data_IF_573758514212
#
_entry.id   IF_573758514212
#
_cell.length_a   1.000
_cell.length_b   1.000
_cell.length_c   1.000
_cell.angle_alpha   90.00
_cell.angle_beta   90.00
_cell.angle_gamma   90.00
#
_symmetry.space_group_name_H-M   'P 1'
#
loop_
_entity.id
_entity.type
_entity.pdbx_description
1 polymer ?
#
# COMPACT_ATOMS: atom_id res chain seq x y z
N UNK A 1 13.06 -19.14 4.17
CA UNK A 1 12.19 -18.19 3.52
C UNK A 1 11.82 -18.44 2.13
N UNK A 2 10.90 -17.71 1.84
CA UNK A 2 10.72 -18.13 0.24
C UNK A 2 11.38 -17.61 -0.20
N UNK A 3 11.49 -17.36 -1.60
CA UNK A 3 12.29 -16.68 -2.89
C UNK A 3 10.89 -15.16 -2.49
N UNK A 4 12.25 -14.09 -3.71
CA UNK A 4 11.47 -13.13 -3.91
C UNK A 4 10.10 -13.31 -5.65
N UNK A 5 10.67 -14.53 -6.28
CA UNK A 5 9.84 -14.80 -7.19
C UNK A 5 8.22 -15.10 -6.56
N UNK A 6 8.48 -15.91 -5.20
CA UNK A 6 7.16 -16.39 -4.36
C UNK A 6 6.30 -15.11 -4.10
N UNK A 7 7.08 -14.01 -3.52
CA UNK A 7 5.84 -12.93 -3.33
C UNK A 7 5.75 -11.87 -4.43
N UNK A 8 6.77 -11.69 -5.56
CA UNK A 8 6.19 -11.08 -6.70
C UNK A 8 5.02 -12.18 -7.44
N UNK A 9 4.80 -13.58 -7.86
CA UNK A 9 3.96 -14.12 -8.15
C UNK A 9 2.52 -14.12 -6.99
N UNK A 10 3.03 -13.99 -6.01
CA UNK A 10 1.23 -13.88 -5.00
C UNK A 10 0.98 -12.20 -5.25
N UNK A 11 1.95 -10.96 -5.48
CA UNK A 11 1.44 -10.35 -5.61
C UNK A 11 0.78 -9.81 -6.62
N UNK A 12 1.23 -10.25 -7.92
CA UNK A 12 0.59 -10.07 -9.21
C UNK A 12 -0.39 -10.09 -9.10
N UNK A 13 -0.90 -11.41 -8.70
CA UNK A 13 -2.22 -12.39 -8.84
C UNK A 13 -2.94 -10.90 -7.75
N UNK A 14 -2.94 -10.81 -6.40
CA UNK A 14 -3.54 -9.76 -5.49
C UNK A 14 -3.30 -8.18 -6.50
N UNK A 15 -2.72 -7.91 -6.78
CA UNK A 15 -2.64 -6.55 -7.74
C UNK A 15 -3.86 -6.53 -8.60
N UNK A 16 -3.37 -7.86 -9.79
CA UNK A 16 -4.37 -7.82 -11.49
C UNK A 16 -5.90 -8.18 -10.87
N UNK A 17 -5.94 -8.98 -9.83
CA UNK A 17 -7.62 -9.58 -9.63
C UNK A 17 -8.46 -9.12 -8.45
N UNK A 18 -7.72 -7.83 -7.76
CA UNK A 18 -8.01 -7.04 -6.74
C UNK A 18 -7.82 -5.86 -6.63
N UNK A 19 -6.83 -5.07 -6.72
CA UNK A 19 -5.76 -3.91 -6.68
C UNK A 19 -6.60 -3.07 -7.70
N UNK A 20 -6.51 -3.30 -8.65
CA UNK A 20 -5.92 -2.74 -9.52
C UNK A 20 -7.04 -2.01 -10.61
N UNK A 21 -8.79 -2.20 -10.16
CA UNK A 21 -9.85 -1.61 -9.99
C UNK A 21 -10.01 -0.87 -9.07
N UNK A 22 -9.57 -1.08 -7.78
CA UNK A 22 -9.40 -0.58 -6.84
C UNK A 22 -8.92 1.22 -6.92
N UNK A 23 -7.60 1.16 -7.66
CA UNK A 23 -6.83 2.04 -7.85
C UNK A 23 -7.20 2.76 -8.58
N UNK A 24 -7.31 2.18 -10.32
CA UNK A 24 -7.91 2.48 -10.97
C UNK A 24 -9.31 3.99 -10.40
N UNK A 25 -10.58 3.48 -10.04
CA UNK A 25 -11.32 4.24 -9.59
C UNK A 25 -10.93 5.35 -8.65
N UNK A 26 -10.10 5.12 -7.89
CA UNK A 26 -9.48 5.79 -6.52
C UNK A 26 -8.77 6.70 -6.92
N UNK A 27 -7.76 6.53 -8.53
CA UNK A 27 -7.06 7.76 -9.01
C UNK A 27 -7.83 8.92 -9.71
N UNK A 28 -9.12 8.66 -10.03
CA UNK A 28 -9.67 9.41 -10.45
C UNK A 28 -9.99 10.85 -10.29
N UNK A 29 -10.36 11.56 -10.94
CA UNK A 29 -10.46 13.10 -10.60
C UNK A 29 -11.92 13.14 -9.31
N UNK A 30 -12.94 12.51 -10.08
CA UNK A 30 -13.68 11.91 -9.03
C UNK A 30 -14.23 10.90 -8.13
N UNK A 31 -14.27 10.60 -6.93
CA UNK A 31 -14.01 9.48 -6.13
C UNK A 31 -15.43 9.25 -5.78
N UNK A 32 -15.51 8.31 -5.86
CA UNK A 32 -17.55 7.92 -5.18
C UNK A 32 -16.92 7.47 -4.01
N UNK A 33 -18.04 7.52 -3.02
CA UNK A 33 -18.19 6.94 -1.80
C UNK A 33 -18.04 5.59 -1.97
N UNK A 34 -18.96 4.99 -2.53
CA UNK A 34 -18.92 3.41 -2.96
C UNK A 34 -17.20 2.81 -3.07
N UNK A 35 -16.78 2.86 -3.88
CA UNK A 35 -15.12 2.97 -4.08
C UNK A 35 -14.48 3.30 -2.63
N UNK A 36 -14.26 4.34 -2.27
CA UNK A 36 -14.16 4.37 -0.78
C UNK A 36 -14.47 3.32 0.12
N UNK A 37 -16.02 2.75 0.32
CA UNK A 37 -16.31 1.61 1.19
C UNK A 37 -15.74 0.31 0.57
N UNK A 38 -15.45 0.20 -0.58
CA UNK A 38 -14.96 -1.10 -1.09
C UNK A 38 -13.34 -1.44 -0.53
N UNK A 39 -12.70 -0.02 -1.11
CA UNK A 39 -11.33 -0.07 -1.00
C UNK A 39 -10.73 -0.26 0.93
N UNK A 40 -11.72 0.42 1.90
CA UNK A 40 -11.56 0.33 3.35
C UNK A 40 -12.12 -1.35 3.61
N UNK A 41 -13.16 -1.80 3.09
CA UNK A 41 -13.37 -3.40 3.26
C UNK A 41 -12.28 -4.40 3.01
N UNK A 42 -12.05 -4.24 1.45
CA UNK A 42 -11.06 -4.80 0.73
C UNK A 42 -9.37 -4.67 1.92
N UNK A 43 -9.32 -3.71 2.66
CA UNK A 43 -7.82 -3.75 3.76
C UNK A 43 -8.79 -4.09 5.11
N UNK A 44 -9.79 -4.55 5.66
CA UNK A 44 -9.81 -5.07 6.49
C UNK A 44 -10.12 -4.03 7.69
N UNK A 45 -10.06 -2.29 7.21
CA UNK A 45 -10.44 -1.32 8.14
C UNK A 45 -11.57 -0.34 8.29
N UNK A 46 -12.55 -0.82 7.19
CA UNK A 46 -13.78 -0.16 7.78
C UNK A 46 -13.97 -0.44 9.08
N UNK A 47 -13.74 -1.58 9.97
CA UNK A 47 -14.91 -1.46 11.11
C UNK A 47 -13.99 -0.64 12.37
N UNK A 48 -12.94 -0.16 11.73
CA UNK A 48 -12.58 1.21 12.63
C UNK A 48 -13.16 2.64 12.70
N UNK A 49 -13.90 2.55 11.78
CA UNK A 49 -14.87 4.03 11.82
C UNK A 49 -16.18 3.93 12.19
N UNK A 50 -16.28 3.82 12.95
CA UNK A 50 -17.61 4.12 13.89
C UNK A 50 -18.83 5.96 13.36
N UNK A 51 -19.60 5.39 12.57
CA UNK A 51 -20.28 6.15 11.96
C UNK A 51 -20.11 6.42 10.55
N UNK A 52 -19.46 5.33 10.11
CA UNK A 52 -19.11 5.83 8.11
C UNK A 52 -20.15 4.88 7.70
N UNK A 53 -21.14 4.41 8.28
CA UNK A 53 -22.52 4.26 7.75
C UNK A 53 -23.22 5.27 7.36
N UNK A 54 -23.10 6.50 7.74
CA UNK A 54 -23.73 7.41 7.30
C UNK A 54 -23.29 8.32 6.44
N UNK A 55 -24.02 8.94 5.74
CA UNK A 55 -23.47 9.51 3.94
C UNK A 55 -22.49 10.46 4.40
N UNK A 56 -22.69 11.33 5.12
CA UNK A 56 -21.64 12.41 5.72
C UNK A 56 -20.20 12.19 5.83
N UNK A 57 -20.07 10.64 6.17
CA UNK A 57 -18.58 10.03 7.12
C UNK A 57 -18.31 9.14 5.47
N UNK A 58 -18.58 8.88 4.15
CA UNK A 58 -18.05 8.78 3.65
C UNK A 58 -17.84 9.44 2.56
N UNK A 59 -18.13 11.19 2.80
CA UNK A 59 -17.90 12.17 1.90
C UNK A 59 -16.73 12.60 2.54
N UNK A 60 -16.62 12.52 4.01
CA UNK A 60 -15.71 13.21 4.53
C UNK A 60 -14.46 12.29 4.31
N UNK A 61 -14.16 11.26 4.40
CA UNK A 61 -13.19 10.47 3.77
C UNK A 61 -12.71 10.86 2.56
N UNK A 62 -13.55 10.99 1.71
CA UNK A 62 -13.41 11.44 -0.14
C UNK A 62 -12.86 12.83 0.29
N UNK A 63 -13.39 13.75 0.68
CA UNK A 63 -12.38 14.93 0.51
C UNK A 63 -11.46 15.16 1.36
N UNK A 64 -11.04 14.88 2.78
CA UNK A 64 -9.95 14.21 3.22
C UNK A 64 -9.07 13.61 2.34
N UNK A 65 -8.86 12.40 1.94
CA UNK A 65 -8.41 12.18 0.94
C UNK A 65 -7.71 12.65 -0.91
N UNK A 66 -8.67 13.43 -0.84
CA UNK A 66 -8.71 13.79 -2.27
C UNK A 66 -7.63 15.43 -2.02
N UNK A 67 -7.86 15.97 -0.66
CA UNK A 67 -7.30 17.49 -0.11
C UNK A 67 -5.71 16.75 0.05
N UNK A 68 -5.45 15.35 1.03
CA UNK A 68 -4.17 15.25 1.65
C UNK A 68 -3.25 14.56 0.13
N UNK A 69 -3.97 14.27 -0.70
CA UNK A 69 -3.35 13.61 -2.00
C UNK A 69 -2.72 14.58 -2.76
N UNK A 70 -3.31 16.01 -2.94
CA UNK A 70 -3.09 16.68 -3.86
C UNK A 70 -1.11 17.06 -3.57
N UNK A 71 -0.48 17.13 -4.73
CA UNK A 71 1.17 17.51 -5.04
C UNK A 71 2.08 16.82 -3.76
N UNK A 72 1.45 15.08 -4.21
CA UNK A 72 2.41 14.12 -3.00
C UNK A 72 3.55 14.37 -3.88
N UNK A 73 4.53 14.12 -2.39
CA UNK A 73 6.28 14.10 -3.44
C UNK A 73 7.04 13.19 -2.25
N UNK A 74 7.94 12.99 -2.48
CA UNK A 74 8.83 11.65 -1.77
C UNK A 74 9.21 12.21 -0.58
N UNK A 75 9.29 13.44 -0.19
CA UNK A 75 9.59 14.15 0.77
C UNK A 75 8.55 15.07 1.87
N UNK A 76 7.63 14.72 0.97
CA UNK A 76 6.34 15.43 1.96
C UNK A 76 5.37 14.26 2.31
N UNK A 77 5.09 13.55 1.73
CA UNK A 77 3.87 11.45 1.75
C UNK A 77 3.70 11.65 3.38
N UNK A 78 5.05 11.04 4.22
CA UNK A 78 4.44 10.99 5.29
C UNK A 78 4.06 11.97 6.58
N UNK A 79 4.43 13.03 6.45
CA UNK A 79 3.55 14.21 7.29
C UNK A 79 1.80 14.19 6.16
N UNK A 80 1.69 14.15 4.82
CA UNK A 80 -0.04 14.00 4.48
C UNK A 80 0.00 12.89 4.72
N UNK A 81 0.21 11.70 5.21
CA UNK A 81 -0.52 10.75 5.92
C UNK A 81 -0.83 10.64 7.10
N UNK A 82 -0.05 11.40 7.98
CA UNK A 82 -0.41 11.56 9.26
C UNK A 82 -1.04 12.47 9.35
N UNK A 83 -1.59 13.61 8.54
CA UNK A 83 -2.42 14.65 8.43
C UNK A 83 -3.64 13.50 7.56
N UNK A 84 -3.71 13.21 6.80
CA UNK A 84 -5.05 12.36 6.46
C UNK A 84 -5.14 11.27 8.11
N UNK A 85 -4.44 10.63 9.03
CA UNK A 85 -5.08 10.00 9.94
C UNK A 85 -5.46 11.25 11.22
N UNK A 86 -4.66 12.65 11.00
CA UNK A 86 -5.70 13.05 11.71
C UNK A 86 -6.96 13.81 11.53
N UNK A 87 -7.13 13.97 10.51
CA UNK A 87 -8.24 14.29 10.14
C UNK A 87 -9.49 13.03 10.19
N UNK A 88 -8.87 11.75 10.10
CA UNK A 88 -9.61 11.28 10.59
C UNK A 88 -10.50 10.81 11.96
N UNK A 89 -8.85 11.18 12.95
CA UNK A 89 -9.13 11.38 14.62
C UNK A 89 -10.29 12.68 14.75
N UNK A 90 -10.30 13.20 13.62
CA UNK A 90 -10.85 14.29 14.47
C UNK A 90 -12.64 14.27 14.02
N UNK A 91 -12.80 13.33 13.22
CA UNK A 91 -14.47 13.28 12.45
C UNK A 91 -14.72 11.79 13.38
N UNK A 92 -13.59 10.81 13.36
CA UNK A 92 -14.25 9.81 13.84
C UNK A 92 -13.90 9.15 15.47
N UNK A 93 -13.11 9.94 16.05
CA UNK A 93 -12.25 9.73 16.81
C UNK A 93 -11.40 8.48 17.13
N UNK A 94 -11.05 8.41 15.75
CA UNK A 94 -10.01 7.10 15.65
C UNK A 94 -8.51 7.58 14.47
N UNK A 95 -7.73 8.72 15.26
CA UNK A 95 -6.40 8.17 14.43
C UNK A 95 -6.16 6.93 13.66
N UNK A 96 -6.03 7.16 12.55
CA UNK A 96 -5.59 5.40 11.72
C UNK A 96 -4.77 5.83 10.20
N UNK A 97 -3.60 5.36 11.53
CA UNK A 97 -2.11 6.02 9.89
C UNK A 97 -2.05 4.19 8.82
N UNK A 98 -3.08 3.36 9.39
CA UNK A 98 -2.87 2.04 8.88
C UNK A 98 -3.95 2.63 7.64
N UNK A 99 -5.05 3.00 8.18
CA UNK A 99 -6.08 3.02 6.86
C UNK A 99 -5.64 4.53 6.20
N UNK A 100 -4.84 5.21 6.62
CA UNK A 100 -4.48 6.29 5.69
C UNK A 100 -3.35 6.22 5.13
N UNK A 101 -2.54 5.19 5.02
CA UNK A 101 -1.31 4.87 4.18
C UNK A 101 -1.84 3.86 3.39
N UNK A 102 -2.96 3.25 3.74
CA UNK A 102 -3.22 2.14 2.52
C UNK A 102 -4.50 2.95 1.53
N UNK A 103 -4.93 3.94 1.83
CA UNK A 103 -5.52 4.56 1.06
C UNK A 103 -5.50 5.52 0.28
N UNK A 104 -3.95 6.13 0.11
CA UNK A 104 -3.27 6.75 0.24
C UNK A 104 -2.24 6.48 -0.70
N UNK A 105 -1.99 5.19 -1.05
CA UNK A 105 -1.10 4.20 -1.95
C UNK A 105 -2.14 3.57 -2.91
N UNK A 106 -3.19 3.15 -2.38
CA UNK A 106 -4.38 3.02 -3.68
C UNK A 106 -4.70 4.04 -4.77
N UNK A 107 -4.39 5.39 -3.94
CA UNK A 107 -4.76 6.33 -4.89
C UNK A 107 -3.66 7.01 -5.76
N UNK A 108 -2.78 6.83 -5.38
CA UNK A 108 -1.11 7.43 -5.56
C UNK A 108 -0.16 6.67 -6.35
N UNK A 109 0.13 5.19 -5.06
CA UNK A 109 0.99 3.99 -5.22
C UNK A 109 2.31 4.51 -4.61
N UNK A 110 2.96 4.91 -5.56
CA UNK A 110 5.11 5.15 -4.76
C UNK A 110 4.93 7.11 -5.03
N UNK A 111 4.85 7.65 -3.92
CA UNK A 111 6.13 7.41 -3.25
C UNK A 111 5.45 7.14 -1.93
N UNK A 112 4.08 6.48 -1.61
CA UNK A 112 3.68 5.97 -0.55
C UNK A 112 3.83 4.66 0.36
N UNK A 113 4.49 4.28 1.30
CA UNK A 113 4.52 3.11 2.13
C UNK A 113 3.74 2.51 2.82
N UNK A 114 2.72 1.25 2.53
CA UNK A 114 1.81 0.94 3.71
C UNK A 114 2.17 0.27 5.02
N UNK A 115 1.52 1.02 5.85
CA UNK A 115 1.99 1.25 7.20
C UNK A 115 0.83 0.05 7.83
N UNK A 116 1.68 -1.11 8.10
CA UNK A 116 0.97 -2.45 7.97
C UNK A 116 1.44 -3.48 9.25
N UNK A 117 0.53 -3.89 10.54
CA UNK A 117 1.16 -4.07 11.66
C UNK A 117 1.70 -5.38 11.97
N UNK A 118 2.29 -5.98 10.93
CA UNK A 118 3.01 -6.86 10.50
C UNK A 118 4.14 -6.67 9.34
N UNK A 119 4.52 -5.84 8.69
CA UNK A 119 5.68 -5.45 8.04
C UNK A 119 6.22 -4.25 9.34
N UNK A 120 5.43 -3.59 10.60
CA UNK A 120 5.96 -2.57 11.48
C UNK A 120 6.38 -3.93 11.98
N UNK A 121 6.00 -5.28 12.96
CA UNK A 121 6.30 -6.54 13.58
C UNK A 121 7.71 -6.66 13.26
N UNK A 122 8.07 -6.98 11.93
CA UNK A 122 8.98 -7.64 11.60
C UNK A 122 10.22 -6.43 11.36
N UNK A 123 9.89 -5.25 10.89
CA UNK A 123 11.18 -4.22 11.75
C UNK A 123 11.37 -4.49 12.55
N UNK A 124 10.74 -4.19 13.69
CA UNK A 124 10.67 -4.20 15.15
C UNK A 124 11.82 -5.82 15.27
N UNK A 125 11.23 -6.54 15.02
CA UNK A 125 12.05 -7.73 15.53
C UNK A 125 13.74 -7.94 14.67
N UNK A 126 13.83 -6.78 13.91
CA UNK A 126 15.31 -6.78 13.05
C UNK A 126 16.15 -5.44 13.80
N UNK A 127 15.03 -5.02 15.09
CA UNK A 127 15.77 -3.60 15.91
C UNK A 127 15.89 -1.71 15.09
N UNK A 128 15.15 -2.37 13.63
CA UNK A 128 15.17 -1.05 13.01
C UNK A 128 14.05 -0.08 13.51
N UNK A 129 12.95 -0.50 14.02
CA UNK A 129 11.57 0.23 14.34
C UNK A 129 11.46 0.06 16.05
N UNK A 130 12.07 0.91 16.50
CA UNK A 130 11.51 1.09 17.95
C UNK A 130 10.24 2.65 18.36
N UNK A 131 9.92 2.55 16.83
CA UNK A 131 9.45 4.46 16.87
C UNK A 131 7.90 4.51 16.95
N UNK A 132 7.43 5.54 17.00
CA UNK A 132 6.17 6.31 17.65
C UNK A 132 5.06 6.77 16.50
N UNK A 133 6.17 7.33 15.20
CA UNK A 133 5.51 8.15 14.53
C UNK A 133 5.32 7.21 12.74
N UNK A 134 5.20 7.82 11.75
CA UNK A 134 5.07 7.21 10.84
C UNK A 134 6.43 7.70 9.43
N UNK A 135 6.64 8.38 9.58
CA UNK A 135 7.93 9.20 9.12
C UNK A 135 9.01 8.47 9.80
N UNK A 136 9.05 8.34 10.73
CA UNK A 136 10.18 6.95 11.64
C UNK A 136 9.73 5.61 11.34
N UNK A 137 9.13 4.78 10.53
CA UNK A 137 8.71 3.40 10.17
C UNK A 137 8.68 3.97 8.67
N UNK A 138 8.70 5.00 7.88
CA UNK A 138 9.26 4.96 6.78
C UNK A 138 10.82 5.02 6.59
N UNK A 139 11.55 5.28 7.46
CA UNK A 139 12.83 5.59 7.15
C UNK A 139 13.53 3.83 7.30
N UNK A 140 12.75 3.76 8.64
CA UNK A 140 13.48 1.88 8.76
C UNK A 140 12.86 0.80 7.61
N UNK A 141 11.61 1.34 7.06
CA UNK A 141 11.15 0.52 6.10
C UNK A 141 12.20 0.66 4.68
N UNK A 142 12.58 2.10 4.49
CA UNK A 142 13.44 2.45 3.26
C UNK A 142 14.95 1.89 3.66
N UNK A 143 15.37 1.69 4.77
CA UNK A 143 16.67 1.27 5.14
C UNK A 143 17.09 -0.22 4.97
N UNK A 144 15.71 -1.20 5.26
CA UNK A 144 15.84 -1.95 4.95
C UNK A 144 15.70 -3.04 3.69
N UNK A 145 14.73 -1.73 2.63
CA UNK A 145 14.29 -2.11 1.57
C UNK A 145 15.35 -2.34 0.48
N UNK A 146 16.43 -1.05 1.04
CA UNK A 146 17.99 -0.94 -0.10
C UNK A 146 18.24 -2.23 0.09
N UNK A 147 18.75 -2.87 0.82
CA UNK A 147 19.32 -4.29 1.59
C UNK A 147 18.56 -5.54 0.18
N UNK A 148 17.34 -5.50 -0.05
CA UNK A 148 16.71 -6.03 -0.51
C UNK A 148 16.62 -6.07 -2.20
N UNK A 149 16.49 -4.51 -2.45
CA UNK A 149 15.80 -3.91 -3.44
C UNK A 149 16.86 -4.54 -4.56
N UNK A 150 17.99 -4.80 -4.80
CA UNK A 150 18.29 -5.65 -6.09
C UNK A 150 17.71 -7.34 -6.37
N UNK A 151 17.86 -7.93 -5.25
CA UNK A 151 17.19 -9.06 -5.38
C UNK A 151 15.83 -9.25 -6.05
N UNK A 152 14.83 -8.54 -5.12
CA UNK A 152 13.38 -7.98 -5.39
C UNK A 152 13.48 -7.57 -6.81
N UNK A 153 14.20 -6.44 -7.70
CA UNK A 153 14.44 -6.17 -9.24
C UNK A 153 14.27 -7.22 -10.10
N UNK A 154 15.34 -8.77 -9.61
CA UNK A 154 15.59 -9.20 -9.96
C UNK A 154 14.82 -10.41 -10.22
N UNK A 155 14.11 -10.53 -8.87
CA UNK A 155 12.63 -11.62 -9.04
C UNK A 155 11.45 -10.98 -9.88
N UNK A 156 11.46 -9.84 -9.77
CA UNK A 156 9.97 -9.30 -11.06
C UNK A 156 10.15 -8.94 -11.94
N UNK A 157 11.58 -9.13 -12.29
CA UNK A 157 11.69 -9.02 -13.88
C UNK A 157 12.15 -10.76 -14.79
N UNK A 158 12.05 -11.74 -13.80
CA UNK A 158 12.12 -13.05 -13.96
C UNK A 158 10.33 -13.53 -14.14
N UNK A 159 9.10 -12.69 -13.46
CA UNK A 159 8.16 -12.99 -13.41
C UNK A 159 7.79 -13.03 -14.86
N UNK A 160 8.38 -12.21 -15.97
CA UNK A 160 8.09 -12.23 -17.25
C UNK A 160 8.40 -13.67 -17.97
N UNK A 161 8.78 -14.14 -17.39
CA UNK A 161 9.25 -15.77 -17.91
C UNK A 161 8.29 -16.62 -17.47
N UNK A 162 7.52 -16.31 -16.21
CA UNK A 162 6.29 -16.95 -15.68
C UNK A 162 5.14 -16.42 -16.34
N UNK A 163 5.06 -15.45 -17.04
CA UNK A 163 4.00 -14.89 -17.65
C UNK A 163 2.42 -15.70 -17.79
N UNK A 164 2.55 -16.24 -18.57
CA UNK A 164 1.52 -17.46 -19.00
C UNK A 164 1.25 -18.86 -17.63
N UNK A 165 1.60 -18.17 -17.08
CA UNK A 165 1.17 -19.14 -15.37
C UNK A 165 0.84 -18.30 -14.75
N UNK A 166 0.61 -16.82 -14.75
CA UNK A 166 -0.03 -16.02 -13.91
C UNK A 166 -0.70 -14.81 -13.95
N UNK A 167 -1.63 -14.31 -13.38
CA UNK A 167 -2.41 -13.08 -13.88
C UNK A 167 -1.74 -12.24 -15.19
N UNK A 168 -0.65 -11.97 -14.96
CA UNK A 168 0.18 -10.97 -15.99
C UNK A 168 0.03 -12.23 -17.98
N UNK A 169 -1.32 -13.39 -17.66
CA UNK A 169 -1.36 -13.71 -19.06
C UNK A 169 -2.31 -12.63 -19.80
N UNK A 170 -3.13 -12.08 -19.16
CA UNK A 170 -4.16 -11.42 -19.92
C UNK A 170 -3.43 -10.07 -20.41
N UNK A 171 -2.27 -9.29 -20.02
CA UNK A 171 -1.75 -8.28 -20.73
C UNK A 171 -1.05 -8.42 -21.46
N UNK A 172 -0.67 -7.28 -22.18
CA UNK A 172 0.43 -7.44 -22.82
C UNK A 172 1.48 -7.68 -22.69
N UNK A 173 3.09 -7.97 -23.54
CA UNK A 173 4.49 -7.86 -22.81
C UNK A 173 4.74 -6.28 -22.31
N UNK A 174 4.44 -5.52 -22.99
CA UNK A 174 4.72 -4.40 -22.31
C UNK A 174 4.16 -3.73 -21.29
N UNK A 175 2.85 -3.69 -20.80
CA UNK A 175 2.19 -3.77 -20.03
C UNK A 175 2.67 -4.53 -18.81
N UNK A 176 3.26 -5.32 -19.41
CA UNK A 176 3.63 -6.72 -18.03
C UNK A 176 4.60 -5.98 -17.86
N UNK A 177 5.81 -5.50 -18.54
CA UNK A 177 7.27 -5.31 -18.21
C UNK A 177 6.72 -4.03 -17.87
N UNK A 178 6.08 -2.85 -17.47
CA UNK A 178 6.46 -1.55 -16.62
C UNK A 178 5.40 -1.66 -15.58
N UNK A 179 4.20 -2.82 -15.19
CA UNK A 179 4.12 -2.94 -13.80
C UNK A 179 5.36 -3.84 -13.22
N UNK A 180 6.08 -4.68 -13.76
CA UNK A 180 7.30 -5.52 -12.77
C UNK A 180 8.22 -4.61 -12.83
N UNK A 181 8.90 -4.08 -13.54
CA UNK A 181 9.84 -2.66 -13.29
C UNK A 181 9.09 -1.30 -12.34
N UNK A 182 8.26 -1.10 -11.84
CA UNK A 182 8.01 0.12 -11.55
C UNK A 182 8.41 0.04 -9.83
N UNK A 183 8.53 0.84 -9.47
CA UNK A 183 8.68 1.18 -7.79
C UNK A 183 7.97 0.74 -7.09
N UNK A 184 6.59 0.89 -7.06
CA UNK A 184 5.44 0.56 -6.61
C UNK A 184 5.10 -0.96 -6.27
N UNK A 185 5.92 -1.64 -7.62
CA UNK A 185 5.63 -3.13 -7.78
C UNK A 185 6.62 -4.02 -7.16
N UNK A 186 7.58 -3.22 -6.97
CA UNK A 186 8.89 -4.17 -6.02
C UNK A 186 8.44 -3.57 -4.87
N UNK A 187 8.26 -2.81 -4.16
CA UNK A 187 7.72 -1.35 -3.03
C UNK A 187 6.91 -2.74 -2.25
N UNK A 188 5.94 -3.26 -3.26
CA UNK A 188 4.96 -4.15 -2.48
C UNK A 188 4.99 -5.51 -2.36
N UNK A 189 5.99 -6.00 -3.29
CA UNK A 189 6.89 -7.22 -3.57
C UNK A 189 7.30 -7.61 -2.25
N UNK A 190 8.44 -6.48 -1.66
CA UNK A 190 8.96 -6.32 -0.12
C UNK A 190 7.86 -6.50 0.93
N UNK A 191 6.94 -5.70 0.59
CA UNK A 191 5.67 -5.47 2.18
C UNK A 191 5.40 -6.83 2.22
N UNK A 192 5.19 -8.22 0.99
CA UNK A 192 4.40 -9.51 1.34
C UNK A 192 5.78 -10.05 1.96
N UNK A 193 7.31 -9.78 1.35
CA UNK A 193 8.46 -10.33 2.19
C UNK A 193 7.85 -10.49 3.83
N UNK A 194 8.01 -8.87 4.28
CA UNK A 194 8.19 -8.36 5.41
C UNK A 194 7.03 -9.32 6.59
N UNK A 195 5.93 -8.61 5.85
CA UNK A 195 4.35 -9.96 5.69
C UNK A 195 4.57 -11.06 6.38
N UNK A 196 5.31 -12.05 5.61
CA UNK A 196 5.49 -13.05 5.54
C UNK A 196 6.61 -13.64 7.04
N UNK A 197 7.69 -12.92 6.93
CA UNK A 197 8.81 -12.76 8.28
C UNK A 197 7.99 -12.62 9.17
N UNK A 198 7.43 -12.00 9.75
CA UNK A 198 6.94 -11.44 10.89
C UNK A 198 5.87 -12.15 11.21
N UNK A 199 4.63 -13.03 10.46
CA UNK A 199 4.01 -14.70 10.67
C UNK A 199 4.58 -15.39 11.25
N UNK A 200 6.27 -15.70 11.11
CA UNK A 200 6.87 -16.80 10.81
C UNK A 200 8.02 -17.03 12.12
N UNK A 201 7.93 -15.50 12.98
CA UNK A 201 8.16 -15.58 13.75
C UNK A 201 8.30 -15.23 15.02
#
# INVERSE_FOLDING_TARGET
>A
MPPYEYFAMKYINQWLLKERALHANLSEKHVSEDIVSKSLHFFQVLRTFKGLSDGDGKEFIVKALLDNSKRLTSTNFPAKVEKLADDFNDKFSTRNISASSKLMWLRKRSPVIIYDKWAKKALVNKGLSKQASYAEYCKAWNVEYDKHQKAIKKACVKLLDAKDFCALWELTITESRDIVKSDWFQERVFDMYLLHEAKNS
#
